data_IF_547710403866
#
_entry.id   IF_547710403866
#
_cell.length_a   1.000
_cell.length_b   1.000
_cell.length_c   1.000
_cell.angle_alpha   90.00
_cell.angle_beta   90.00
_cell.angle_gamma   90.00
#
_symmetry.space_group_name_H-M   'P 1'
#
loop_
_entity.id
_entity.type
_entity.pdbx_description
1 polymer ?
#
# COMPACT_ATOMS: atom_id res chain seq x y z
N UNK A 1 26.90 3.37 6.09
CA UNK A 1 26.22 3.44 7.76
C UNK A 1 24.79 3.06 7.66
N UNK A 2 23.70 3.66 6.16
CA UNK A 2 22.63 3.29 6.03
C UNK A 2 22.12 2.49 6.23
N UNK A 3 22.71 0.95 6.21
CA UNK A 3 22.04 -0.36 6.02
C UNK A 3 21.17 -0.78 7.36
N UNK A 4 21.47 0.12 8.46
CA UNK A 4 21.29 -0.66 10.08
C UNK A 4 19.58 0.38 10.47
N UNK A 5 19.52 1.29 9.44
CA UNK A 5 18.57 2.24 9.91
C UNK A 5 17.37 2.18 9.42
N UNK A 6 17.32 0.63 8.39
CA UNK A 6 16.18 0.44 7.59
C UNK A 6 15.62 -1.12 8.32
N UNK A 7 16.32 -1.71 9.41
CA UNK A 7 16.24 -3.20 10.27
C UNK A 7 15.20 -2.16 11.28
N UNK A 8 15.44 -1.12 12.29
CA UNK A 8 15.03 -1.06 13.56
C UNK A 8 12.99 -0.34 13.12
N UNK A 9 13.03 -0.26 11.53
CA UNK A 9 11.59 0.49 11.43
C UNK A 9 10.56 -0.75 11.39
N UNK A 10 9.63 -1.33 12.21
CA UNK A 10 8.75 -2.34 12.09
C UNK A 10 7.55 -1.96 11.18
N UNK A 11 7.17 -2.60 10.40
CA UNK A 11 6.34 -2.54 9.41
C UNK A 11 4.92 -2.05 9.98
N UNK A 12 4.60 -2.22 11.05
CA UNK A 12 3.24 -1.37 11.60
C UNK A 12 3.56 -0.62 11.82
N UNK A 13 4.38 0.58 11.84
CA UNK A 13 4.66 1.84 11.86
C UNK A 13 4.52 1.96 10.32
N UNK A 14 5.13 1.90 9.58
CA UNK A 14 4.54 1.91 8.32
C UNK A 14 3.32 1.78 7.63
N UNK A 15 2.50 0.50 8.23
CA UNK A 15 0.87 0.46 7.95
C UNK A 15 0.58 1.57 8.38
N UNK A 16 0.76 1.81 9.76
CA UNK A 16 0.15 3.00 10.63
C UNK A 16 -0.10 4.56 9.44
N UNK A 17 1.00 4.85 9.04
CA UNK A 17 1.47 5.89 8.13
C UNK A 17 1.04 6.00 7.13
N UNK A 18 0.57 4.83 6.48
CA UNK A 18 -0.25 4.38 5.17
C UNK A 18 -1.47 5.03 5.44
N UNK A 19 -2.09 4.51 6.66
CA UNK A 19 -3.29 4.51 6.88
C UNK A 19 -3.78 6.21 6.86
N UNK A 20 -2.66 6.94 7.96
CA UNK A 20 -3.03 8.09 8.05
C UNK A 20 -2.93 8.86 6.61
N UNK A 21 -2.15 8.57 5.67
CA UNK A 21 -2.33 9.02 4.40
C UNK A 21 -3.30 8.62 3.80
N UNK A 22 -4.04 7.46 3.31
CA UNK A 22 -5.29 7.04 3.01
C UNK A 22 -6.03 8.45 3.88
N UNK A 23 -6.69 8.35 5.16
CA UNK A 23 -7.30 9.33 5.68
C UNK A 23 -7.12 10.57 5.25
N UNK A 24 -5.86 11.09 5.17
CA UNK A 24 -5.15 12.60 4.75
C UNK A 24 -6.49 13.66 3.45
N UNK A 25 -7.26 12.37 2.73
CA UNK A 25 -7.92 13.00 1.94
C UNK A 25 -7.06 13.45 0.37
N UNK A 26 -5.55 13.59 0.58
CA UNK A 26 -4.34 13.98 -0.08
C UNK A 26 -4.36 13.51 -1.36
N UNK A 27 -4.40 11.75 -1.01
CA UNK A 27 -4.04 10.90 -2.20
C UNK A 27 -5.72 10.07 -2.47
N UNK A 28 -6.01 10.63 -3.53
CA UNK A 28 -7.07 9.48 -4.16
C UNK A 28 -6.99 8.19 -4.57
N UNK A 29 -5.51 8.26 -4.84
CA UNK A 29 -5.20 6.92 -5.56
C UNK A 29 -3.73 6.05 -5.33
N UNK A 30 -3.79 5.18 -5.31
CA UNK A 30 -2.51 4.28 -4.68
C UNK A 30 -1.19 4.83 -4.78
N UNK A 31 -1.49 4.70 -6.05
CA UNK A 31 -0.12 4.87 -6.62
C UNK A 31 0.78 6.19 -6.04
N UNK A 32 0.52 7.60 -5.80
CA UNK A 32 1.00 8.88 -5.42
C UNK A 32 1.27 8.35 -4.10
N UNK A 33 -0.20 7.87 -3.26
CA UNK A 33 -0.26 7.77 -1.98
C UNK A 33 1.48 6.62 -1.54
N UNK A 34 1.47 5.73 -2.44
CA UNK A 34 2.80 4.78 -2.39
C UNK A 34 3.88 5.62 -2.93
N UNK A 35 3.77 6.05 -3.49
CA UNK A 35 4.87 6.97 -4.06
C UNK A 35 5.82 7.94 -2.98
N UNK A 36 5.02 8.72 -2.32
CA UNK A 36 5.11 9.41 -1.25
C UNK A 36 5.44 8.50 -0.28
N UNK A 37 5.09 7.67 0.44
CA UNK A 37 5.40 7.06 1.25
C UNK A 37 6.64 6.31 0.94
N UNK A 38 7.39 6.18 0.01
CA UNK A 38 8.63 5.63 -0.25
C UNK A 38 9.71 6.92 -0.11
N UNK A 39 9.18 7.82 -0.29
CA UNK A 39 9.86 9.21 0.02
C UNK A 39 9.95 9.89 1.08
N UNK A 40 9.18 9.22 2.12
CA UNK A 40 9.02 9.05 3.79
C UNK A 40 9.86 8.58 4.51
N UNK A 41 9.96 6.95 4.08
CA UNK A 41 10.97 6.03 4.11
C UNK A 41 11.81 5.40 3.15
N UNK A 42 12.82 6.39 2.78
CA UNK A 42 13.38 5.70 1.35
C UNK A 42 14.28 4.72 1.73
N UNK A 43 14.27 4.25 2.74
CA UNK A 43 15.30 3.11 3.53
C UNK A 43 14.28 1.70 3.50
N UNK A 44 13.60 1.41 3.06
CA UNK A 44 11.75 0.34 3.04
C UNK A 44 11.71 0.40 1.60
N UNK A 45 12.58 -0.80 1.11
CA UNK A 45 12.39 -1.41 0.00
C UNK A 45 10.70 -1.58 -0.65
N UNK A 46 11.01 -1.08 -1.63
CA UNK A 46 9.59 -0.80 -2.54
C UNK A 46 8.76 -2.54 -2.69
N UNK A 47 9.26 -3.20 -2.44
CA UNK A 47 8.49 -4.29 -2.12
C UNK A 47 7.76 -4.54 -0.73
N UNK A 48 8.90 -4.20 0.24
CA UNK A 48 8.57 -4.35 1.49
C UNK A 48 7.25 -2.82 2.29
N UNK A 49 7.13 -2.10 1.09
CA UNK A 49 6.28 -1.29 1.36
C UNK A 49 5.23 -1.66 0.39
N UNK A 50 5.12 -2.29 -0.46
CA UNK A 50 4.12 -2.88 -1.11
C UNK A 50 3.40 -4.16 -0.40
N UNK A 51 4.41 -4.95 0.95
CA UNK A 51 3.97 -5.48 1.53
C UNK A 51 2.68 -4.91 2.56
N UNK A 52 3.29 -3.66 2.70
CA UNK A 52 2.69 -2.87 3.85
C UNK A 52 1.39 -2.52 3.25
N UNK A 53 1.31 -2.08 2.39
CA UNK A 53 0.20 -1.81 1.18
C UNK A 53 -0.71 -2.88 1.55
N UNK A 54 -0.58 -4.01 1.26
CA UNK A 54 -1.22 -5.54 1.29
C UNK A 54 -2.22 -5.41 2.52
N UNK A 55 -1.21 -5.71 3.50
CA UNK A 55 -1.82 -5.94 5.31
C UNK A 55 -2.71 -4.51 5.40
N UNK A 56 -2.23 -3.48 5.08
CA UNK A 56 -3.48 -2.40 5.28
C UNK A 56 -4.84 -2.02 4.32
N UNK A 57 -4.47 -2.89 3.39
CA UNK A 57 -6.04 -3.45 2.68
C UNK A 57 -6.66 -5.09 3.34
N UNK A 58 -5.69 -5.85 3.88
CA UNK A 58 -6.58 -6.82 4.46
C UNK A 58 -7.06 -6.12 5.90
N UNK A 59 -6.87 -5.45 6.67
CA UNK A 59 -7.01 -5.15 7.99
C UNK A 59 -8.25 -3.71 7.62
N UNK A 60 -8.07 -3.10 6.31
CA UNK A 60 -9.52 -2.50 6.08
C UNK A 60 -10.52 -2.61 5.47
N UNK A 61 -10.16 -3.63 5.12
CA UNK A 61 -11.29 -5.49 4.63
C UNK A 61 -11.73 -5.97 5.51
N UNK A 62 -10.98 -6.34 7.00
CA UNK A 62 -11.32 -7.32 7.86
C UNK A 62 -12.07 -6.82 9.13
N UNK A 63 -12.02 -5.24 8.76
CA UNK A 63 -12.88 -4.46 9.61
C UNK A 63 -14.22 -3.85 9.34
N UNK A 64 -14.78 -3.81 8.49
CA UNK A 64 -15.41 -3.33 7.33
C UNK A 64 -15.75 -1.48 7.41
N UNK A 65 -14.60 -1.23 7.55
CA UNK A 65 -14.96 0.19 7.80
C UNK A 65 -14.96 0.95 6.95
N UNK A 66 -16.10 1.43 7.22
CA UNK A 66 -17.04 2.35 5.81
C UNK A 66 -17.73 1.58 5.31
N UNK A 67 -17.74 0.32 5.50
CA UNK A 67 -18.63 -0.44 4.22
C UNK A 67 -18.09 -0.71 3.14
N UNK A 68 -16.85 -0.63 2.86
CA UNK A 68 -15.93 -0.80 1.55
C UNK A 68 -15.68 -2.26 1.17
N UNK A 69 -15.81 -2.87 2.50
CA UNK A 69 -16.18 -4.54 2.17
C UNK A 69 -17.08 -4.93 0.80
N UNK A 70 -18.18 -4.42 1.04
CA UNK A 70 -19.65 -4.78 0.18
C UNK A 70 -19.27 -4.17 -1.34
N UNK A 71 -18.12 -3.06 -1.41
CA UNK A 71 -17.83 -3.24 -2.88
C UNK A 71 -16.68 -4.18 -2.90
N UNK A 72 -15.52 -5.18 -2.46
CA UNK A 72 -14.15 -5.24 -2.42
C UNK A 72 -14.51 -7.07 -2.13
N UNK A 73 -15.67 -7.24 -1.49
CA UNK A 73 -15.78 -8.92 -1.56
C UNK A 73 -16.72 -9.48 -2.34
N UNK A 74 -17.01 -8.67 -3.60
CA UNK A 74 -17.42 -9.21 -5.22
C UNK A 74 -16.16 -9.73 -5.44
N UNK A 75 -16.50 -10.63 -6.05
CA UNK A 75 -15.40 -11.93 -6.36
C UNK A 75 -14.82 -11.31 -7.20
N UNK A 76 -13.84 -10.83 -7.47
CA UNK A 76 -12.80 -10.02 -8.38
C UNK A 76 -13.44 -10.50 -9.96
N UNK A 77 -13.72 -10.14 -10.75
CA UNK A 77 -14.17 -11.23 -12.24
C UNK A 77 -12.30 -11.41 -12.70
N UNK A 78 -12.34 -11.79 -13.57
CA UNK A 78 -11.15 -12.09 -14.25
C UNK A 78 -9.96 -11.24 -14.74
N UNK A 79 -11.36 -10.43 -15.16
CA UNK A 79 -10.58 -8.44 -15.34
C UNK A 79 -9.73 -8.08 -14.85
N UNK A 80 -10.66 -7.85 -13.52
CA UNK A 80 -10.46 -7.11 -12.65
C UNK A 80 -9.19 -7.69 -11.58
N UNK A 81 -8.95 -8.98 -11.67
CA UNK A 81 -7.66 -9.42 -10.94
C UNK A 81 -6.85 -9.58 -12.12
N UNK A 82 -6.53 -9.16 -12.90
CA UNK A 82 -5.65 -9.03 -14.23
C UNK A 82 -5.16 -7.39 -13.61
N UNK A 83 -6.33 -6.55 -14.05
CA UNK A 83 -6.11 -5.22 -13.69
C UNK A 83 -5.30 -5.12 -12.15
N UNK A 84 -5.78 -5.52 -10.99
CA UNK A 84 -4.92 -5.85 -9.68
C UNK A 84 -3.21 -5.96 -10.55
N UNK A 85 -3.41 -7.14 -10.83
CA UNK A 85 -1.91 -7.49 -11.29
C UNK A 85 -1.39 -6.64 -11.61
N UNK A 86 -1.43 -5.95 -12.94
CA UNK A 86 -0.95 -4.82 -13.95
C UNK A 86 -0.52 -3.21 -12.97
N UNK A 87 -1.52 -3.44 -12.64
CA UNK A 87 -0.78 -2.17 -10.78
C UNK A 87 0.07 -2.19 -10.54
N UNK A 88 -0.56 -3.39 -9.72
CA UNK A 88 1.21 -4.27 -8.77
C UNK A 88 2.72 -3.88 -10.00
N UNK A 89 2.39 -4.73 -11.42
CA UNK A 89 3.64 -4.82 -11.54
C UNK A 89 4.13 -3.15 -12.11
N UNK A 90 3.41 -2.41 -12.38
CA UNK A 90 3.45 -0.71 -12.79
C UNK A 90 3.92 -0.16 -11.34
N UNK A 91 3.83 -0.48 -9.67
CA UNK A 91 4.03 0.09 -8.84
C UNK A 91 5.28 -0.71 -8.24
N UNK A 92 5.75 -1.68 -9.08
CA UNK A 92 7.27 -2.31 -8.98
C UNK A 92 7.95 -1.67 -9.80
N UNK A 93 7.50 -1.05 -11.02
CA UNK A 93 8.60 -0.73 -12.03
C UNK A 93 8.82 0.77 -11.69
N UNK A 94 10.18 0.89 -11.09
CA UNK A 94 10.50 2.34 -10.85
C UNK A 94 9.96 3.05 -12.32
N UNK A 95 9.99 4.32 -11.92
CA UNK A 95 9.65 5.25 -13.13
C UNK A 95 11.41 5.52 -13.93
N UNK A 96 11.26 5.31 -15.31
CA UNK A 96 12.10 6.01 -16.09
C UNK A 96 12.55 7.70 -15.69
#
# INVERSE_FOLDING_TARGET
>A
MAQRAAEDIEDIEVVAHLFALARSERYRQLKPMFEQALLDYPQISRERMLSCCDQLGTRLVDSDYQGMNSEFTRKLTKKQLAEKKQLRQELLEPGL
#
